data_IF_369908863326
#
_entry.id   IF_369908863326
#
_cell.length_a   1.000
_cell.length_b   1.000
_cell.length_c   1.000
_cell.angle_alpha   90.00
_cell.angle_beta   90.00
_cell.angle_gamma   90.00
#
_symmetry.space_group_name_H-M   'P 1'
#
loop_
_entity.id
_entity.type
_entity.pdbx_description
1 polymer ?
#
# COMPACT_ATOMS: atom_id res chain seq x y z
N UNK A 1 -66.27 -6.52 -17.19
CA UNK A 1 -66.17 -7.68 -16.48
C UNK A 1 -65.26 -8.37 -16.97
N UNK A 2 -64.49 -9.40 -15.86
CA UNK A 2 -63.45 -9.84 -16.52
C UNK A 2 -62.49 -9.99 -16.33
N UNK A 3 -61.36 -9.73 -15.81
CA UNK A 3 -59.58 -10.38 -15.84
C UNK A 3 -59.27 -11.20 -16.50
N UNK A 4 -58.00 -11.08 -17.37
CA UNK A 4 -57.03 -11.98 -17.41
C UNK A 4 -55.41 -12.08 -17.26
N UNK A 5 -55.18 -12.59 -15.98
CA UNK A 5 -53.60 -12.48 -15.41
C UNK A 5 -52.79 -12.97 -16.67
N UNK A 6 -52.01 -12.12 -16.91
CA UNK A 6 -50.46 -12.96 -18.19
C UNK A 6 -49.77 -13.16 -17.34
N UNK A 7 -49.43 -14.57 -16.75
CA UNK A 7 -48.32 -14.85 -16.15
C UNK A 7 -46.79 -14.65 -16.91
N UNK A 8 -45.98 -13.88 -15.96
CA UNK A 8 -44.52 -13.67 -15.86
C UNK A 8 -43.92 -15.14 -15.64
N UNK A 9 -43.79 -15.53 -17.13
CA UNK A 9 -42.82 -16.37 -17.34
C UNK A 9 -41.77 -16.39 -17.11
N UNK A 10 -40.86 -16.99 -15.99
CA UNK A 10 -38.78 -16.96 -15.75
C UNK A 10 -38.19 -18.01 -17.63
N UNK A 11 -37.63 -16.84 -17.46
CA UNK A 11 -36.90 -18.21 -18.53
C UNK A 11 -35.32 -17.37 -18.33
N UNK A 12 -35.16 -18.05 -17.00
CA UNK A 12 -32.96 -18.25 -16.71
C UNK A 12 -33.12 -19.84 -16.73
N UNK A 13 -32.51 -20.01 -18.43
CA UNK A 13 -31.70 -20.69 -18.75
C UNK A 13 -31.45 -21.11 -19.93
N UNK A 14 -30.12 -20.30 -20.31
CA UNK A 14 -29.22 -20.68 -21.68
C UNK A 14 -27.97 -19.91 -21.64
N UNK A 15 -27.14 -19.55 -20.70
CA UNK A 15 -25.55 -18.83 -21.38
C UNK A 15 -24.73 -19.64 -20.51
N UNK A 16 -24.68 -21.07 -20.76
CA UNK A 16 -23.26 -21.38 -20.13
C UNK A 16 -22.93 -22.31 -21.23
N UNK A 17 -23.56 -22.51 -22.16
CA UNK A 17 -22.46 -23.48 -23.74
C UNK A 17 -21.92 -21.74 -24.50
N UNK A 18 -22.56 -20.97 -24.61
CA UNK A 18 -21.54 -19.50 -25.54
C UNK A 18 -20.73 -19.23 -24.29
N UNK A 19 -20.26 -19.34 -23.42
CA UNK A 19 -18.89 -19.01 -22.82
C UNK A 19 -17.67 -20.14 -23.03
N UNK A 20 -18.21 -21.83 -23.28
CA UNK A 20 -16.42 -22.27 -23.62
C UNK A 20 -16.28 -22.10 -25.16
N UNK A 21 -17.49 -21.46 -25.93
CA UNK A 21 -17.32 -21.45 -27.33
C UNK A 21 -16.35 -20.69 -27.80
N UNK A 22 -16.33 -19.54 -26.50
CA UNK A 22 -15.38 -18.06 -27.00
C UNK A 22 -13.77 -17.98 -26.55
N UNK A 23 -13.87 -19.50 -25.58
CA UNK A 23 -12.35 -20.04 -24.92
C UNK A 23 -11.59 -20.56 -26.08
N UNK A 24 -12.11 -21.34 -26.77
CA UNK A 24 -11.79 -22.02 -27.66
C UNK A 24 -11.56 -21.61 -29.06
N UNK A 25 -12.16 -20.28 -29.28
CA UNK A 25 -11.80 -19.65 -30.84
C UNK A 25 -10.69 -18.54 -30.37
N UNK A 26 -10.30 -18.49 -29.22
CA UNK A 26 -9.50 -17.35 -29.13
C UNK A 26 -8.08 -18.21 -28.77
N UNK A 27 -8.42 -19.34 -28.29
CA UNK A 27 -6.78 -20.10 -27.70
C UNK A 27 -6.51 -20.62 -29.47
N UNK A 28 -7.46 -21.42 -30.68
CA UNK A 28 -6.77 -21.47 -32.09
C UNK A 28 -5.77 -20.24 -32.69
N UNK A 29 -6.99 -19.11 -32.48
CA UNK A 29 -6.52 -17.72 -33.39
C UNK A 29 -4.77 -17.35 -32.31
N UNK A 30 -5.13 -17.72 -31.22
CA UNK A 30 -3.52 -17.51 -30.69
C UNK A 30 -2.79 -18.51 -30.84
N UNK A 31 -2.85 -19.49 -31.27
CA UNK A 31 -2.25 -20.79 -31.80
C UNK A 31 -1.57 -20.48 -33.54
N UNK A 32 -2.00 -19.99 -34.19
CA UNK A 32 -2.45 -19.43 -35.57
C UNK A 32 -1.33 -18.58 -35.67
N UNK A 33 -1.45 -17.59 -34.92
CA UNK A 33 0.05 -16.64 -34.85
C UNK A 33 0.82 -16.66 -34.39
N UNK A 34 1.12 -18.00 -33.74
CA UNK A 34 2.47 -18.04 -33.27
C UNK A 34 3.18 -18.87 -34.43
N UNK A 35 2.48 -19.38 -35.63
CA UNK A 35 2.34 -20.39 -36.59
C UNK A 35 3.31 -19.13 -37.85
N UNK A 36 2.66 -18.31 -37.96
CA UNK A 36 3.23 -17.02 -38.69
C UNK A 36 3.63 -15.55 -38.07
N UNK A 37 4.66 -16.08 -37.01
CA UNK A 37 5.57 -14.70 -36.96
C UNK A 37 6.69 -14.14 -37.93
N UNK A 38 6.90 -13.21 -39.06
CA UNK A 38 7.64 -12.60 -39.52
C UNK A 38 9.20 -12.87 -38.77
N UNK A 39 9.96 -13.53 -39.59
CA UNK A 39 11.20 -13.78 -39.14
C UNK A 39 12.34 -12.48 -38.52
N UNK A 40 11.76 -11.13 -39.22
CA UNK A 40 11.92 -10.17 -39.10
C UNK A 40 11.48 -9.27 -37.30
N UNK A 41 10.78 -10.50 -36.77
CA UNK A 41 10.20 -10.10 -35.30
C UNK A 41 11.33 -10.09 -33.97
N UNK A 42 12.25 -10.98 -34.12
CA UNK A 42 13.51 -11.21 -33.21
C UNK A 42 13.33 -10.08 -32.61
N UNK A 43 13.63 -10.00 -31.19
CA UNK A 43 13.99 -8.96 -30.12
C UNK A 43 15.78 -8.31 -30.65
N UNK A 44 15.36 -7.52 -31.38
CA UNK A 44 16.46 -6.46 -31.66
C UNK A 44 17.31 -6.35 -30.29
N UNK A 45 18.45 -7.31 -30.35
CA UNK A 45 19.03 -7.18 -29.19
C UNK A 45 20.30 -5.84 -29.39
N UNK A 46 19.92 -4.45 -28.71
CA UNK A 46 20.26 -3.72 -28.59
C UNK A 46 22.05 -3.52 -29.12
N UNK A 47 22.51 -3.22 -30.31
CA UNK A 47 23.83 -3.23 -30.80
C UNK A 47 24.88 -2.32 -30.30
N UNK A 48 25.28 -2.68 -29.61
CA UNK A 48 25.77 -1.68 -28.31
C UNK A 48 26.17 -2.24 -26.98
N UNK A 49 26.49 -3.60 -27.14
CA UNK A 49 27.35 -3.96 -25.09
C UNK A 49 28.27 -3.64 -25.38
N UNK A 50 28.52 -2.16 -25.27
CA UNK A 50 29.81 -1.08 -24.85
C UNK A 50 30.40 -2.15 -23.45
N UNK A 51 31.77 -2.53 -23.85
CA UNK A 51 32.51 -3.64 -22.80
C UNK A 51 32.47 -2.97 -22.01
N UNK A 52 31.95 -3.32 -20.57
CA UNK A 52 32.85 -2.72 -19.19
C UNK A 52 33.46 -3.11 -19.19
N UNK A 53 34.41 -1.96 -18.91
CA UNK A 53 35.59 -1.19 -18.69
C UNK A 53 35.92 -2.14 -17.16
N UNK A 54 36.99 -2.41 -17.24
CA UNK A 54 37.26 -2.87 -16.22
C UNK A 54 36.33 -2.24 -14.36
N UNK A 55 35.74 -2.79 -13.76
CA UNK A 55 34.93 -2.17 -12.42
C UNK A 55 35.95 -1.55 -11.56
N UNK A 56 35.94 -0.55 -11.89
CA UNK A 56 37.07 0.49 -11.21
C UNK A 56 36.53 0.25 -9.54
N UNK A 57 37.34 -0.65 -8.37
CA UNK A 57 37.23 -1.07 -7.14
C UNK A 57 37.22 0.77 -6.46
N UNK A 58 36.51 0.53 -5.20
CA UNK A 58 36.34 1.60 -4.29
C UNK A 58 37.91 1.74 -3.62
N UNK A 59 38.60 2.81 -3.45
CA UNK A 59 39.43 2.64 -2.77
C UNK A 59 39.32 3.07 -1.12
N UNK A 60 39.93 2.82 -0.45
CA UNK A 60 39.90 2.91 1.22
C UNK A 60 39.27 4.76 1.04
N UNK A 61 40.47 5.41 0.61
CA UNK A 61 40.29 6.88 0.67
C UNK A 61 38.77 7.20 0.31
N UNK A 62 38.40 6.66 -1.09
CA UNK A 62 37.21 7.15 -1.81
C UNK A 62 36.08 6.77 -0.56
N UNK A 63 35.98 5.91 0.04
CA UNK A 63 35.35 5.01 0.99
C UNK A 63 34.88 6.22 2.45
N UNK A 64 36.24 6.62 3.01
CA UNK A 64 36.20 7.63 3.81
C UNK A 64 36.15 8.95 3.57
N UNK A 65 36.26 9.60 2.35
CA UNK A 65 35.41 10.99 1.44
C UNK A 65 33.98 10.31 1.53
N UNK A 66 33.63 9.54 1.05
CA UNK A 66 32.03 9.02 0.77
C UNK A 66 31.42 8.92 1.88
N UNK A 67 32.10 8.86 3.13
CA UNK A 67 31.40 8.27 4.13
C UNK A 67 31.35 9.77 5.14
N UNK A 68 32.21 10.49 4.71
CA UNK A 68 32.21 12.22 5.46
C UNK A 68 31.30 12.90 4.51
N UNK A 69 30.96 13.06 3.70
CA UNK A 69 30.28 13.42 2.73
C UNK A 69 29.04 13.07 2.80
N UNK A 70 28.34 11.77 3.02
CA UNK A 70 27.61 11.16 3.14
C UNK A 70 26.92 11.90 4.56
N UNK A 71 27.71 11.35 5.47
CA UNK A 71 27.83 12.22 6.70
C UNK A 71 27.20 13.88 7.48
N UNK A 72 27.66 14.55 6.26
CA UNK A 72 27.80 15.79 6.26
C UNK A 72 26.67 16.42 5.62
N UNK A 73 25.78 15.19 4.89
CA UNK A 73 24.29 15.29 4.35
C UNK A 73 24.26 15.90 2.91
N UNK A 74 25.66 15.94 2.31
CA UNK A 74 25.67 16.26 0.65
C UNK A 74 25.28 15.24 0.02
N UNK A 75 24.22 15.80 -1.01
CA UNK A 75 23.28 15.19 -2.27
C UNK A 75 24.25 13.86 -2.82
N UNK A 76 23.62 12.86 -3.24
CA UNK A 76 24.84 11.74 -3.83
C UNK A 76 24.80 12.46 -4.98
N UNK A 77 24.56 12.97 -5.50
CA UNK A 77 25.03 13.92 -7.14
C UNK A 77 25.97 14.41 -6.89
N UNK A 78 26.28 15.01 -6.17
CA UNK A 78 27.46 16.18 -5.54
C UNK A 78 28.93 15.23 -5.46
N UNK A 79 28.46 14.58 -4.27
CA UNK A 79 29.36 12.94 -3.96
C UNK A 79 29.65 12.36 -5.35
N UNK A 80 29.13 12.05 -6.29
CA UNK A 80 29.27 11.26 -7.73
C UNK A 80 30.49 11.90 -8.07
N UNK A 81 29.88 13.51 -8.15
CA UNK A 81 30.47 14.47 -9.40
C UNK A 81 32.20 14.53 -8.44
N UNK A 82 32.29 14.92 -7.30
CA UNK A 82 33.45 15.21 -6.51
C UNK A 82 34.46 13.56 -6.19
N UNK A 83 33.80 12.13 -6.39
CA UNK A 83 34.59 11.08 -6.55
C UNK A 83 34.77 10.89 -8.00
N UNK A 84 34.39 11.50 -8.84
CA UNK A 84 34.50 10.96 -10.60
C UNK A 84 33.34 9.44 -10.49
N UNK A 85 32.91 9.22 -9.86
CA UNK A 85 32.01 8.05 -9.99
C UNK A 85 30.37 8.28 -10.77
N UNK A 86 29.55 7.02 -10.74
CA UNK A 86 28.40 7.29 -11.41
C UNK A 86 28.01 7.39 -10.25
N UNK A 87 26.36 8.30 -10.09
CA UNK A 87 25.47 8.27 -9.28
C UNK A 87 25.17 6.82 -8.32
N UNK A 88 24.93 6.11 -9.33
CA UNK A 88 24.62 5.10 -9.00
C UNK A 88 25.48 4.00 -8.33
N UNK A 89 26.43 4.08 -8.80
CA UNK A 89 27.89 3.14 -7.67
C UNK A 89 28.15 3.65 -6.19
N UNK A 90 27.79 5.13 -6.39
CA UNK A 90 27.70 5.84 -4.98
C UNK A 90 26.72 5.67 -4.66
N UNK A 91 25.58 5.30 -4.98
CA UNK A 91 24.14 4.75 -4.33
C UNK A 91 24.11 3.51 -3.76
N UNK A 92 24.91 2.71 -4.31
CA UNK A 92 24.83 1.27 -4.27
C UNK A 92 25.97 0.76 -3.37
N UNK A 93 26.73 1.61 -3.31
CA UNK A 93 28.33 1.66 -1.73
C UNK A 93 27.49 2.06 -1.10
N UNK A 94 26.51 2.96 -0.89
CA UNK A 94 25.72 3.65 0.46
C UNK A 94 24.86 2.12 1.07
N UNK A 95 24.42 2.09 0.29
CA UNK A 95 22.87 1.35 0.65
C UNK A 95 23.84 -0.44 1.17
N UNK A 96 24.87 -1.04 0.11
CA UNK A 96 25.15 -2.03 0.53
C UNK A 96 26.53 -2.06 1.29
N UNK A 97 26.78 -1.75 1.91
CA UNK A 97 28.49 -1.12 2.87
C UNK A 97 28.22 -2.44 3.64
N UNK A 98 29.16 -3.48 3.62
CA UNK A 98 29.07 -4.61 4.38
C UNK A 98 29.59 -4.15 5.69
N UNK A 99 30.34 -2.96 6.14
CA UNK A 99 30.83 -2.83 7.46
C UNK A 99 29.51 -2.80 8.23
N UNK A 100 29.73 -2.40 9.61
CA UNK A 100 29.11 -2.89 10.50
C UNK A 100 28.01 -1.85 11.03
N UNK A 101 28.85 -0.78 10.55
CA UNK A 101 27.94 0.64 10.73
C UNK A 101 27.01 1.14 9.75
N UNK A 102 25.73 1.00 9.48
CA UNK A 102 24.90 1.53 8.58
C UNK A 102 25.40 3.53 8.91
N UNK A 103 25.39 3.67 7.64
CA UNK A 103 25.85 5.13 7.45
C UNK A 103 24.31 5.61 7.55
N UNK A 104 24.17 6.54 8.11
CA UNK A 104 23.08 7.52 9.12
C UNK A 104 23.19 9.14 7.90
N UNK A 105 22.11 9.17 7.38
CA UNK A 105 22.43 10.39 6.81
C UNK A 105 21.83 11.51 8.38
N UNK A 106 23.23 12.35 8.48
CA UNK A 106 22.38 13.32 9.53
C UNK A 106 20.55 13.95 8.73
N UNK A 107 19.63 13.89 9.05
CA UNK A 107 18.26 14.29 8.81
C UNK A 107 18.52 15.77 9.04
N UNK A 108 18.89 17.02 7.95
CA UNK A 108 18.68 18.33 8.02
C UNK A 108 17.64 18.77 8.56
N UNK A 109 17.09 18.81 9.92
CA UNK A 109 15.67 19.58 10.31
C UNK A 109 16.07 21.09 9.30
N UNK A 110 14.58 21.34 9.28
CA UNK A 110 14.45 22.52 8.90
C UNK A 110 14.48 23.87 9.62
N UNK A 111 15.34 24.73 9.87
CA UNK A 111 14.67 25.95 10.95
C UNK A 111 13.98 27.18 10.00
N UNK A 112 13.59 27.87 11.38
CA UNK A 112 12.17 29.11 11.15
C UNK A 112 12.88 29.61 10.07
N UNK A 113 13.96 30.49 9.88
CA UNK A 113 14.77 30.89 8.65
C UNK A 113 14.98 30.36 7.42
N UNK A 114 15.13 29.07 7.47
CA UNK A 114 14.22 28.58 6.06
C UNK A 114 13.60 28.54 5.63
N UNK A 115 12.87 28.26 6.44
CA UNK A 115 11.43 28.02 6.08
C UNK A 115 10.86 29.55 5.46
N UNK A 116 11.11 30.58 5.67
CA UNK A 116 11.23 31.85 5.46
C UNK A 116 11.75 32.40 4.49
N UNK A 117 12.97 32.23 4.29
CA UNK A 117 14.20 31.86 2.89
C UNK A 117 12.86 31.02 1.45
N UNK A 118 12.26 30.20 1.98
CA UNK A 118 11.34 29.28 1.34
C UNK A 118 10.73 29.71 0.83
N UNK A 119 10.15 30.81 1.49
CA UNK A 119 8.66 31.28 0.79
C UNK A 119 9.27 32.76 0.16
N UNK A 120 9.52 33.37 0.68
CA UNK A 120 10.24 34.66 0.22
C UNK A 120 10.60 33.76 -1.29
N UNK A 121 11.90 32.88 -1.52
CA UNK A 121 12.37 32.82 -3.21
C UNK A 121 10.99 31.62 -3.57
N UNK A 122 9.84 31.19 -3.04
CA UNK A 122 9.18 30.90 -3.87
C UNK A 122 8.08 32.32 -4.40
N UNK A 123 7.95 33.15 -3.95
CA UNK A 123 7.09 33.95 -4.12
C UNK A 123 8.18 34.86 -5.52
N UNK A 124 9.32 35.04 -4.98
CA UNK A 124 10.11 34.98 -6.36
C UNK A 124 9.88 34.63 -7.70
N UNK A 125 9.11 33.69 -7.62
CA UNK A 125 9.18 32.47 -8.57
C UNK A 125 9.95 31.69 -8.79
N UNK A 126 11.18 31.23 -7.79
CA UNK A 126 12.37 30.19 -8.37
C UNK A 126 11.72 29.09 -8.38
N UNK A 127 12.20 28.01 -9.44
CA UNK A 127 12.07 26.68 -9.11
C UNK A 127 12.47 26.14 -7.64
N UNK A 128 11.49 25.50 -8.23
CA UNK A 128 12.08 24.30 -6.94
C UNK A 128 13.38 23.78 -6.61
N UNK A 129 13.82 23.33 -8.18
CA UNK A 129 15.71 23.26 -8.34
C UNK A 129 16.50 24.15 -7.65
N UNK A 130 16.35 25.61 -8.08
CA UNK A 130 16.86 26.74 -7.63
C UNK A 130 16.82 27.12 -6.09
N UNK A 131 15.67 26.62 -5.50
CA UNK A 131 15.53 27.44 -4.43
C UNK A 131 16.53 26.32 -3.27
N UNK A 132 15.93 24.79 -3.73
CA UNK A 132 17.07 23.86 -3.13
C UNK A 132 18.24 23.95 -3.66
N UNK A 133 19.30 24.60 -4.74
CA UNK A 133 20.13 24.67 -5.18
C UNK A 133 20.42 25.98 -3.76
N UNK A 134 20.10 26.94 -3.61
CA UNK A 134 20.33 28.75 -2.51
C UNK A 134 20.00 27.94 -1.41
N UNK A 135 19.26 26.46 -1.00
CA UNK A 135 19.00 26.13 0.31
C UNK A 135 19.65 25.53 0.66
N UNK A 136 20.45 24.58 -0.02
CA UNK A 136 21.88 23.24 0.07
C UNK A 136 20.71 21.86 0.23
N UNK A 137 19.30 22.08 -0.15
CA UNK A 137 18.70 21.12 0.40
C UNK A 137 18.03 20.23 -1.14
N UNK A 138 17.99 18.94 -1.23
CA UNK A 138 17.27 18.67 -2.82
C UNK A 138 15.58 19.05 -2.92
N UNK A 139 15.27 18.93 -4.35
CA UNK A 139 14.18 19.69 -4.80
C UNK A 139 13.00 18.93 -4.39
N UNK A 140 13.32 17.67 -3.62
CA UNK A 140 12.06 17.04 -3.42
C UNK A 140 12.15 17.48 -1.63
N UNK A 141 12.70 17.58 -1.19
CA UNK A 141 12.88 18.19 0.28
C UNK A 141 12.29 19.73 0.36
N UNK A 142 12.21 20.32 -0.43
CA UNK A 142 12.14 21.88 -0.74
C UNK A 142 10.14 21.78 -1.11
N UNK A 143 9.90 21.14 -1.54
CA UNK A 143 8.80 20.76 -2.61
C UNK A 143 7.85 20.02 -1.25
N UNK A 144 9.03 18.93 -0.72
CA UNK A 144 7.48 18.53 0.46
C UNK A 144 7.70 19.43 1.72
N UNK A 145 8.53 20.32 1.92
CA UNK A 145 8.59 21.38 3.16
C UNK A 145 7.49 22.19 2.88
N UNK A 146 7.67 23.11 1.53
CA UNK A 146 6.73 24.28 1.37
C UNK A 146 5.36 23.62 1.37
N UNK A 147 4.65 21.81 0.94
CA UNK A 147 3.28 21.55 0.89
C UNK A 147 3.27 21.59 2.81
N UNK A 148 3.90 21.42 3.51
CA UNK A 148 3.79 21.61 4.85
C UNK A 148 3.34 22.97 5.62
N UNK A 149 4.00 23.59 5.15
CA UNK A 149 3.67 25.19 5.52
C UNK A 149 2.82 25.81 5.34
N UNK A 150 3.10 25.82 3.55
CA UNK A 150 1.82 25.94 2.73
C UNK A 150 0.40 24.84 2.55
N UNK A 151 -0.30 23.62 3.20
CA UNK A 151 -0.77 22.64 2.87
C UNK A 151 -1.69 22.89 2.28
N UNK A 152 -1.34 22.69 0.68
CA UNK A 152 -1.98 22.66 -0.40
C UNK A 152 -3.43 22.71 0.07
N UNK A 153 -4.87 23.27 -0.76
CA UNK A 153 -6.40 23.02 -0.38
C UNK A 153 -6.36 21.15 -0.35
N UNK A 154 -5.32 20.63 -0.82
CA UNK A 154 -5.35 18.79 -1.31
C UNK A 154 -5.78 18.05 -0.38
N UNK A 155 -5.50 18.73 1.14
CA UNK A 155 -5.82 17.84 2.28
C UNK A 155 -7.18 17.87 2.87
N UNK A 156 -7.84 18.81 2.51
CA UNK A 156 -9.39 18.73 3.45
C UNK A 156 -9.87 17.68 3.00
N UNK A 157 -10.71 16.82 4.10
CA UNK A 157 -11.08 15.48 3.98
C UNK A 157 -12.70 16.65 3.25
N UNK A 158 -12.61 15.68 1.91
CA UNK A 158 -14.61 16.32 1.59
C UNK A 158 -15.22 16.23 2.31
N UNK A 159 -15.84 16.79 2.49
CA UNK A 159 -17.45 17.60 3.19
C UNK A 159 -18.63 17.28 2.17
N UNK A 160 -19.62 16.77 2.98
CA UNK A 160 -21.19 16.55 2.38
C UNK A 160 -21.55 17.81 1.61
N UNK A 161 -21.28 19.22 1.71
CA UNK A 161 -21.29 20.22 1.13
C UNK A 161 -19.94 19.94 -0.32
N UNK A 162 -18.98 19.63 -0.23
CA UNK A 162 -18.15 19.72 -1.49
C UNK A 162 -18.56 18.65 -2.30
N UNK A 163 -19.57 17.51 -1.30
CA UNK A 163 -20.05 16.57 -2.64
C UNK A 163 -21.34 16.80 -3.11
N UNK A 164 -22.00 18.23 -2.95
CA UNK A 164 -23.42 18.65 -2.99
C UNK A 164 -22.83 19.30 -4.22
N UNK A 165 -22.09 20.12 -4.08
CA UNK A 165 -21.47 21.35 -4.95
C UNK A 165 -20.89 20.48 -6.24
N UNK A 166 -19.92 19.33 -5.78
CA UNK A 166 -19.28 18.77 -7.12
C UNK A 166 -19.91 18.13 -7.79
N UNK A 167 -21.20 17.77 -7.15
CA UNK A 167 -22.33 16.61 -7.98
C UNK A 167 -22.93 17.32 -8.95
N UNK A 168 -23.49 18.25 -8.61
CA UNK A 168 -24.22 19.70 -9.10
C UNK A 168 -23.55 19.85 -10.34
N UNK A 169 -22.54 20.59 -10.06
CA UNK A 169 -21.89 21.56 -11.30
C UNK A 169 -20.85 20.70 -12.47
N UNK A 170 -20.79 19.18 -11.93
CA UNK A 170 -20.53 17.89 -12.80
C UNK A 170 -21.89 17.31 -13.30
N UNK A 171 -23.33 17.39 -12.97
CA UNK A 171 -24.59 16.84 -13.99
C UNK A 171 -24.86 18.36 -14.67
N UNK A 172 -24.49 19.39 -14.74
CA UNK A 172 -24.36 20.54 -15.18
C UNK A 172 -23.44 20.55 -16.86
N UNK A 173 -22.14 19.46 -16.71
CA UNK A 173 -21.48 18.95 -17.72
C UNK A 173 -19.88 20.32 -17.38
N UNK A 174 -19.97 20.92 -16.18
CA UNK A 174 -18.65 21.40 -16.01
C UNK A 174 -17.49 20.93 -15.83
N UNK A 175 -16.18 21.35 -16.47
CA UNK A 175 -15.14 20.29 -16.34
C UNK A 175 -14.13 20.63 -14.97
N UNK A 176 -13.65 19.34 -14.97
CA UNK A 176 -12.86 19.12 -13.22
C UNK A 176 -12.26 20.34 -12.67
N UNK A 177 -11.62 21.33 -13.81
CA UNK A 177 -10.75 22.54 -13.40
C UNK A 177 -11.77 23.64 -13.02
N UNK A 178 -13.04 23.95 -13.69
CA UNK A 178 -13.82 24.88 -13.14
C UNK A 178 -14.21 24.61 -11.88
N UNK A 179 -15.01 23.64 -11.53
CA UNK A 179 -15.38 22.64 -9.89
C UNK A 179 -14.20 22.99 -8.95
N UNK A 180 -12.98 22.58 -9.70
CA UNK A 180 -12.03 22.93 -8.82
C UNK A 180 -11.47 24.19 -8.02
N UNK A 181 -11.71 25.22 -9.01
CA UNK A 181 -11.88 26.66 -8.84
C UNK A 181 -13.11 26.68 -7.40
N UNK A 182 -14.26 26.11 -7.82
CA UNK A 182 -15.30 26.87 -7.02
C UNK A 182 -15.20 26.10 -5.81
N UNK A 183 -14.47 24.73 -5.74
CA UNK A 183 -14.24 24.26 -4.34
C UNK A 183 -12.28 24.37 -3.93
N UNK A 184 -12.03 25.81 -4.48
CA UNK A 184 -10.68 25.67 -3.98
C UNK A 184 -9.89 24.18 -3.94
N UNK A 185 -9.94 23.78 -4.82
CA UNK A 185 -9.38 21.92 -4.71
C UNK A 185 -8.41 21.76 -5.77
N UNK A 186 -7.63 21.31 -6.28
CA UNK A 186 -7.05 21.01 -7.80
C UNK A 186 -7.84 19.71 -8.76
N UNK A 187 -7.92 20.56 -9.81
CA UNK A 187 -8.62 19.99 -10.53
C UNK A 187 -8.89 18.15 -10.91
N UNK A 188 -7.24 17.93 -10.39
CA UNK A 188 -7.15 16.47 -10.37
C UNK A 188 -7.72 15.52 -8.91
N UNK A 189 -7.51 16.32 -7.78
CA UNK A 189 -8.23 15.57 -6.87
C UNK A 189 -10.03 15.92 -7.48
N UNK A 190 -10.42 16.87 -7.62
CA UNK A 190 -11.75 16.59 -8.41
C UNK A 190 -12.09 15.77 -9.69
N UNK A 191 -11.30 15.61 -10.44
CA UNK A 191 -11.43 14.53 -11.13
C UNK A 191 -11.18 12.98 -10.71
N UNK A 192 -10.31 12.86 -9.65
CA UNK A 192 -10.39 11.86 -9.01
C UNK A 192 -11.66 11.54 -8.11
N UNK A 193 -12.54 12.18 -7.73
CA UNK A 193 -13.59 12.41 -7.25
C UNK A 193 -14.74 12.14 -7.84
N UNK A 194 -14.65 12.58 -8.96
CA UNK A 194 -15.65 12.21 -9.83
C UNK A 194 -15.70 10.75 -10.49
N UNK A 195 -15.30 10.37 -10.75
CA UNK A 195 -14.43 9.12 -11.95
C UNK A 195 -14.34 8.27 -9.97
N UNK A 196 -13.42 8.84 -8.92
CA UNK A 196 -13.46 7.51 -8.07
C UNK A 196 -14.53 7.56 -6.69
N UNK A 197 -15.08 8.44 -7.00
CA UNK A 197 -15.90 9.07 -5.55
C UNK A 197 -17.20 8.50 -6.17
N UNK A 198 -17.28 8.61 -7.87
CA UNK A 198 -18.84 7.66 -7.88
C UNK A 198 -18.70 6.11 -8.07
N UNK A 199 -17.67 5.73 -8.14
CA UNK A 199 -16.77 4.32 -7.20
C UNK A 199 -17.26 4.05 -5.92
N UNK A 200 -16.56 4.91 -5.28
CA UNK A 200 -16.99 4.63 -3.81
C UNK A 200 -18.09 4.93 -3.59
N UNK A 201 -19.08 5.70 -4.01
CA UNK A 201 -20.56 5.54 -3.90
C UNK A 201 -21.04 4.65 -3.79
N UNK A 202 -21.11 4.01 -4.88
CA UNK A 202 -21.85 2.98 -5.33
C UNK A 202 -21.27 1.51 -4.74
N UNK A 203 -19.77 1.66 -4.37
CA UNK A 203 -19.13 0.44 -3.37
C UNK A 203 -18.57 0.43 -1.67
N UNK A 204 -19.64 1.60 -1.91
CA UNK A 204 -19.76 2.34 0.19
C UNK A 204 -19.80 1.31 0.64
N UNK A 205 -19.43 -0.09 1.17
CA UNK A 205 -20.55 -1.16 1.72
C UNK A 205 -21.85 -0.48 2.82
N UNK A 206 -22.82 -0.48 2.50
CA UNK A 206 -23.74 0.04 3.35
C UNK A 206 -23.45 0.04 4.87
N UNK A 207 -23.92 0.94 5.44
CA UNK A 207 -23.41 1.15 6.82
C UNK A 207 -24.22 0.12 7.82
N UNK A 208 -23.56 -0.66 8.79
CA UNK A 208 -24.09 -1.93 9.39
C UNK A 208 -25.33 -1.03 10.34
N UNK A 209 -26.30 -1.13 10.14
CA UNK A 209 -27.63 -0.42 11.28
C UNK A 209 -27.44 -2.00 13.04
N UNK A 210 -27.97 -0.76 14.18
CA UNK A 210 -27.57 -1.81 15.10
C UNK A 210 -29.05 -3.02 15.02
N UNK A 211 -30.05 -3.06 14.35
CA UNK A 211 -30.77 -4.21 14.42
C UNK A 211 -30.23 -5.46 13.37
N UNK A 212 -29.40 -4.76 12.03
CA UNK A 212 -29.02 -5.68 11.37
C UNK A 212 -27.50 -6.20 12.27
N UNK A 213 -26.88 -5.39 13.12
CA UNK A 213 -26.16 -6.28 13.88
C UNK A 213 -26.23 -7.30 14.92
N UNK A 214 -27.27 -6.99 15.78
CA UNK A 214 -28.09 -7.96 16.53
C UNK A 214 -28.46 -8.93 15.68
N UNK A 215 -29.07 -9.04 14.66
CA UNK A 215 -29.65 -10.19 14.04
C UNK A 215 -28.22 -10.60 13.88
N UNK A 216 -27.87 -10.56 12.84
CA UNK A 216 -26.07 -11.38 12.67
C UNK A 216 -25.66 -12.16 14.21
N UNK A 217 -25.37 -11.66 14.99
CA UNK A 217 -24.91 -12.19 16.03
C UNK A 217 -26.27 -13.41 16.82
N UNK A 218 -27.40 -13.02 16.88
CA UNK A 218 -28.33 -13.70 17.32
C UNK A 218 -28.58 -15.01 15.91
N UNK A 219 -28.42 -14.84 14.87
CA UNK A 219 -28.11 -15.69 14.09
C UNK A 219 -27.20 -16.62 13.94
N UNK A 220 -25.58 -16.29 14.24
CA UNK A 220 -24.38 -17.09 14.50
C UNK A 220 -24.68 -17.91 15.84
N UNK A 221 -24.85 -17.19 16.91
CA UNK A 221 -24.89 -18.00 18.23
C UNK A 221 -25.85 -19.02 18.11
N UNK A 222 -27.21 -18.91 16.98
CA UNK A 222 -28.35 -20.09 16.64
C UNK A 222 -27.44 -20.64 15.59
N UNK A 223 -26.06 -20.61 15.27
CA UNK A 223 -24.99 -21.97 14.36
C UNK A 223 -25.46 -21.82 13.34
N UNK A 224 -26.03 -20.91 12.71
CA UNK A 224 -25.78 -20.55 11.30
C UNK A 224 -24.60 -20.06 11.10
N UNK A 225 -24.61 -20.38 9.85
CA UNK A 225 -23.10 -20.24 9.14
C UNK A 225 -23.17 -18.93 8.27
N UNK A 226 -21.42 -18.06 8.78
CA UNK A 226 -21.64 -16.75 7.30
C UNK A 226 -22.34 -16.71 6.41
N UNK A 227 -22.82 -17.73 5.53
CA UNK A 227 -22.78 -17.87 4.42
C UNK A 227 -24.66 -17.37 4.64
N UNK A 228 -25.54 -18.22 4.88
CA UNK A 228 -26.70 -18.36 5.23
C UNK A 228 -27.44 -16.75 6.07
N UNK A 229 -26.25 -16.34 6.72
CA UNK A 229 -26.51 -14.70 7.46
C UNK A 229 -26.25 -13.44 6.65
N UNK A 230 -25.31 -14.03 5.29
CA UNK A 230 -25.12 -12.79 4.31
C UNK A 230 -26.22 -12.92 3.77
N UNK A 231 -27.07 -14.14 2.60
CA UNK A 231 -28.21 -14.17 2.69
C UNK A 231 -29.46 -13.59 2.83
N UNK A 232 -29.45 -13.53 3.87
CA UNK A 232 -30.65 -13.13 4.73
C UNK A 232 -30.36 -11.97 5.13
N UNK A 233 -28.85 -11.25 5.41
CA UNK A 233 -28.99 -9.77 5.68
C UNK A 233 -28.51 -8.64 4.40
N UNK A 234 -28.80 -9.62 3.05
CA UNK A 234 -28.26 -8.90 1.38
C UNK A 234 -26.95 -8.44 1.81
N UNK A 235 -26.25 -9.18 2.60
CA UNK A 235 -24.23 -8.37 2.86
C UNK A 235 -23.52 -9.64 2.06
N UNK A 236 -22.14 -9.22 1.98
CA UNK A 236 -21.39 -10.24 1.58
C UNK A 236 -20.68 -11.05 2.32
N UNK A 237 -20.51 -12.38 2.10
CA UNK A 237 -20.12 -13.47 3.11
C UNK A 237 -18.78 -12.83 4.01
N UNK A 238 -18.06 -12.62 3.20
CA UNK A 238 -16.38 -12.10 3.68
C UNK A 238 -17.11 -10.80 4.75
N UNK A 239 -17.76 -10.26 4.48
CA UNK A 239 -18.48 -8.86 5.56
C UNK A 239 -18.73 -9.73 6.94
N UNK A 240 -19.63 -10.49 6.56
CA UNK A 240 -20.61 -11.13 7.83
C UNK A 240 -19.07 -12.45 8.50
N UNK A 241 -18.27 -12.85 8.27
CA UNK A 241 -17.01 -13.36 8.55
C UNK A 241 -16.43 -12.65 9.02
N UNK A 242 -16.05 -11.65 8.48
CA UNK A 242 -15.13 -10.05 8.96
C UNK A 242 -15.50 -9.58 10.32
N UNK A 243 -16.80 -9.49 10.53
CA UNK A 243 -17.48 -9.12 11.54
C UNK A 243 -17.55 -9.95 12.70
N UNK A 244 -18.02 -10.95 12.59
CA UNK A 244 -18.17 -12.64 13.49
C UNK A 244 -16.89 -12.92 14.21
N UNK A 245 -15.63 -12.52 13.32
CA UNK A 245 -14.48 -12.52 13.85
C UNK A 245 -14.22 -11.82 15.07
N UNK A 246 -13.73 -12.15 16.46
CA UNK A 246 -13.42 -11.32 17.52
C UNK A 246 -12.39 -10.61 17.34
N UNK A 247 -13.18 -9.15 17.10
CA UNK A 247 -12.17 -7.60 17.56
C UNK A 247 -11.02 -8.05 18.47
N UNK A 248 -10.16 -9.16 18.56
CA UNK A 248 -9.17 -9.43 19.69
C UNK A 248 -7.66 -9.30 18.90
N UNK A 249 -7.34 -7.79 18.96
CA UNK A 249 -5.65 -8.10 18.45
C UNK A 249 -4.76 -7.23 19.91
N UNK A 250 -5.31 -7.95 20.95
CA UNK A 250 -4.75 -7.85 22.34
C UNK A 250 -4.32 -9.40 22.36
N UNK A 251 -3.10 -9.40 21.44
CA UNK A 251 -2.55 -11.44 21.88
C UNK A 251 -2.49 -11.12 23.73
N UNK A 252 -3.12 -12.04 24.14
CA UNK A 252 -2.93 -12.47 25.88
C UNK A 252 -1.31 -12.40 25.70
N UNK A 253 -0.62 -11.77 26.75
CA UNK A 253 0.70 -12.00 27.18
C UNK A 253 0.35 -13.47 28.11
N UNK A 254 1.31 -14.04 27.63
CA UNK A 254 2.06 -15.06 28.44
C UNK A 254 1.75 -15.00 29.53
N UNK A 255 0.87 -15.49 30.78
CA UNK A 255 1.16 -15.38 32.15
C UNK A 255 1.95 -15.81 32.93
N UNK A 256 2.51 -15.71 33.73
CA UNK A 256 3.84 -16.23 34.71
C UNK A 256 3.03 -17.97 34.86
N UNK A 257 2.22 -18.52 34.61
CA UNK A 257 1.99 -19.68 34.95
C UNK A 257 1.68 -20.36 33.79
N UNK A 258 1.61 -20.10 32.54
CA UNK A 258 1.70 -20.70 31.18
C UNK A 258 2.78 -20.75 31.03
N UNK A 259 3.65 -19.29 31.35
CA UNK A 259 5.60 -19.98 31.25
C UNK A 259 5.90 -21.10 31.89
N UNK A 260 5.63 -21.35 33.22
CA UNK A 260 5.85 -22.53 33.89
C UNK A 260 5.44 -23.85 33.45
N UNK A 261 3.73 -23.97 33.10
CA UNK A 261 3.73 -25.07 32.53
C UNK A 261 3.90 -25.56 31.12
N UNK A 262 4.85 -24.29 30.03
CA UNK A 262 5.45 -24.20 29.32
C UNK A 262 6.87 -25.27 29.38
N UNK A 263 7.59 -24.66 31.01
CA UNK A 263 8.63 -24.96 31.11
C UNK A 263 8.70 -26.09 31.62
N UNK A 264 7.48 -26.91 31.92
CA UNK A 264 6.91 -28.39 32.59
C UNK A 264 6.80 -29.02 31.49
N UNK A 265 5.77 -28.88 30.64
CA UNK A 265 5.68 -29.87 29.35
C UNK A 265 6.50 -29.98 28.81
N UNK A 266 8.06 -28.43 28.13
CA UNK A 266 8.93 -28.95 27.36
C UNK A 266 9.97 -29.54 27.93
N UNK A 267 10.44 -29.62 29.58
CA UNK A 267 11.17 -29.94 29.91
C UNK A 267 11.02 -31.80 30.12
N UNK A 268 9.83 -32.19 30.08
CA UNK A 268 9.46 -33.39 30.44
C UNK A 268 9.41 -34.20 28.56
N UNK A 269 9.94 -33.41 27.26
CA UNK A 269 10.04 -33.51 25.87
C UNK A 269 8.60 -33.94 25.26
N UNK A 270 7.81 -33.50 26.08
CA UNK A 270 6.74 -33.53 24.50
C UNK A 270 6.77 -32.81 23.65
N UNK A 271 6.22 -33.40 22.57
CA UNK A 271 5.88 -32.77 21.24
C UNK A 271 5.60 -30.81 21.22
N UNK A 272 5.61 -30.32 20.28
CA UNK A 272 5.01 -28.74 20.45
C UNK A 272 3.41 -29.22 20.66
N UNK A 273 3.06 -29.97 19.62
CA UNK A 273 1.84 -30.19 19.58
C UNK A 273 1.20 -31.03 20.67
N UNK A 274 2.10 -31.32 21.34
CA UNK A 274 1.39 -32.11 22.43
C UNK A 274 1.59 -31.13 23.60
N UNK A 275 2.44 -30.17 23.67
CA UNK A 275 2.17 -29.04 24.69
C UNK A 275 1.39 -28.02 24.00
N UNK A 276 0.76 -27.81 23.04
CA UNK A 276 -0.69 -27.33 22.66
C UNK A 276 -1.57 -28.04 23.20
N UNK A 277 -1.79 -29.29 23.17
CA UNK A 277 -2.80 -30.02 23.44
C UNK A 277 -3.28 -29.76 25.03
N UNK A 278 -1.82 -30.00 25.53
CA UNK A 278 -1.93 -30.22 27.00
C UNK A 278 -2.38 -28.96 27.62
N UNK A 279 -1.81 -27.74 27.23
CA UNK A 279 -2.21 -26.05 27.99
C UNK A 279 -3.68 -25.95 27.44
N UNK A 280 -4.34 -26.45 27.29
CA UNK A 280 -5.69 -26.26 26.47
C UNK A 280 -6.19 -24.36 26.07
N UNK A 281 -4.71 -23.68 25.48
CA UNK A 281 -4.61 -22.48 25.07
C UNK A 281 -5.01 -22.34 23.63
N UNK A 282 -5.43 -20.83 23.76
CA UNK A 282 -6.03 -20.80 22.14
C UNK A 282 -4.40 -20.37 21.64
N UNK A 283 -3.47 -20.92 22.17
CA UNK A 283 -2.42 -20.38 21.62
C UNK A 283 -1.82 -21.72 20.41
N UNK A 284 -1.24 -21.01 19.58
CA UNK A 284 -0.81 -21.94 18.54
C UNK A 284 0.80 -22.14 18.96
N UNK A 285 0.95 -23.43 17.99
CA UNK A 285 2.54 -24.07 18.10
C UNK A 285 3.62 -23.09 17.76
N UNK A 286 3.21 -21.88 17.17
CA UNK A 286 4.51 -20.88 16.41
C UNK A 286 4.96 -20.34 18.09
N UNK A 287 3.49 -20.09 18.52
CA UNK A 287 3.68 -19.10 19.63
C UNK A 287 4.26 -19.73 20.97
N UNK A 288 3.80 -20.92 21.14
CA UNK A 288 4.51 -21.54 22.06
C UNK A 288 6.00 -21.72 21.85
N UNK A 289 6.37 -21.88 20.75
CA UNK A 289 8.30 -21.94 20.03
C UNK A 289 8.67 -21.04 20.14
N UNK A 290 8.19 -19.65 20.08
CA UNK A 290 8.97 -18.21 20.05
C UNK A 290 8.88 -17.78 21.54
N UNK A 291 8.08 -18.12 22.09
CA UNK A 291 7.63 -17.60 23.95
C UNK A 291 8.72 -18.66 24.43
N UNK A 292 9.06 -19.92 24.49
CA UNK A 292 10.48 -21.01 24.80
C UNK A 292 11.54 -20.64 24.45
N UNK A 293 11.93 -19.91 23.18
CA UNK A 293 13.32 -19.42 22.89
C UNK A 293 13.32 -18.02 23.37
N UNK A 294 12.64 -17.15 23.63
CA UNK A 294 12.75 -16.14 24.33
C UNK A 294 12.85 -16.43 26.18
N UNK A 295 12.17 -17.39 27.05
CA UNK A 295 12.74 -18.05 28.08
C UNK A 295 14.18 -18.84 28.02
N UNK A 296 14.20 -19.22 27.08
CA UNK A 296 15.48 -20.13 27.31
C UNK A 296 16.78 -18.82 26.91
N UNK A 297 16.54 -17.64 26.16
CA UNK A 297 17.71 -16.93 25.71
C UNK A 297 17.79 -15.21 26.86
N UNK A 298 16.65 -15.29 27.59
CA UNK A 298 16.88 -14.78 28.67
C UNK A 298 17.33 -15.01 30.43
N UNK A 299 18.01 -16.15 29.88
CA UNK A 299 18.94 -16.81 31.30
C UNK A 299 20.53 -16.94 30.70
N UNK A 300 21.03 -16.05 29.69
CA UNK A 300 22.37 -16.02 29.77
C UNK A 300 22.59 -15.01 29.76
#
# INVERSE_FOLDING_TARGET
MFRLLGTRGWHVRTNAVTRCANFHVNAVAKAEKVIHRPESSQPKRKPGGAERGPRRLWSAEELQNLKQMYEKGIPKWEIALHLGRSRCSVAGKITYSRDSQRWTHVKQTWDESEEEKLLVLHEQGKTWAEIGRILGRSLGSVRNKFSKIRPSLSLHKWTDEDHEIASKLHSQGYSASRIGRELKRPASSVAYYIVGGQYQRQHAAKPWTPEEESEMFAMHNAGFSAYEIAEKLGRKRQIIASRLRPRSKVMPCFSRSEDADLKKLRGSGKSWKEVRDAMASNRTVRQLRDRWSNLTSSGK
#
